data_IF_911563434118
#
_entry.id   IF_911563434118
#
_cell.length_a   1.000
_cell.length_b   1.000
_cell.length_c   1.000
_cell.angle_alpha   90.00
_cell.angle_beta   90.00
_cell.angle_gamma   90.00
#
_symmetry.space_group_name_H-M   'P 1'
#
loop_
_entity.id
_entity.type
_entity.pdbx_description
1 polymer ?
#
# COMPACT_ATOMS: atom_id res chain seq x y z
N UNK A 1 -14.75 2.08 -3.75
CA UNK A 1 -13.54 2.70 -3.69
C UNK A 1 -13.23 2.22 -5.17
N UNK A 2 -13.05 1.15 -5.70
CA UNK A 2 -12.87 0.70 -6.98
C UNK A 2 -13.25 1.02 -8.49
N UNK A 3 -14.73 0.86 -8.20
CA UNK A 3 -15.84 2.01 -9.16
C UNK A 3 -15.20 3.61 -9.59
N UNK A 4 -14.54 3.97 -8.39
CA UNK A 4 -14.05 5.96 -8.10
C UNK A 4 -13.13 5.86 -9.00
N UNK A 5 -12.23 4.62 -8.99
CA UNK A 5 -11.08 4.76 -9.47
C UNK A 5 -10.90 4.07 -11.22
N UNK A 6 -11.63 3.32 -10.98
CA UNK A 6 -11.42 3.09 -12.84
C UNK A 6 -12.37 4.25 -13.13
N UNK A 7 -13.15 5.11 -12.76
CA UNK A 7 -14.03 5.84 -13.15
C UNK A 7 -12.85 7.29 -13.50
N UNK A 8 -11.89 7.29 -12.54
CA UNK A 8 -10.91 8.42 -12.94
C UNK A 8 -9.98 8.13 -13.36
N UNK A 9 -9.32 6.91 -13.68
CA UNK A 9 -8.39 6.20 -14.84
C UNK A 9 -8.91 6.83 -16.14
N UNK A 10 -10.11 6.17 -16.32
CA UNK A 10 -10.95 6.82 -17.45
C UNK A 10 -10.97 7.97 -17.91
N UNK A 11 -11.50 8.88 -16.67
CA UNK A 11 -11.38 10.60 -17.12
C UNK A 11 -10.17 10.85 -17.59
N UNK A 12 -8.67 10.04 -17.07
CA UNK A 12 -7.56 10.77 -17.35
C UNK A 12 -7.18 10.04 -18.44
N UNK A 13 -7.38 9.22 -19.05
CA UNK A 13 -7.02 8.71 -20.45
C UNK A 13 -8.14 8.75 -21.84
N UNK A 14 -9.03 9.67 -21.26
CA UNK A 14 -10.40 9.86 -22.13
C UNK A 14 -9.82 11.41 -22.55
N UNK A 15 -9.13 12.03 -21.43
CA UNK A 15 -8.60 13.63 -21.84
C UNK A 15 -7.54 13.49 -22.20
N UNK A 16 -6.59 12.57 -22.01
CA UNK A 16 -5.41 12.43 -22.75
C UNK A 16 -5.31 11.94 -24.25
N UNK A 17 -6.64 11.49 -24.73
CA UNK A 17 -6.88 10.73 -26.20
C UNK A 17 -7.44 12.53 -26.38
N UNK A 18 -8.33 13.32 -25.81
CA UNK A 18 -9.23 14.28 -26.57
C UNK A 18 -7.53 15.46 -26.39
N UNK A 19 -6.91 15.83 -26.01
CA UNK A 19 -6.03 16.22 -25.89
C UNK A 19 -5.06 16.26 -26.87
N UNK A 20 -4.56 14.80 -26.70
CA UNK A 20 -3.83 14.51 -28.35
C UNK A 20 -4.11 14.80 -29.33
N UNK A 21 -5.58 14.67 -29.77
CA UNK A 21 -6.25 14.45 -30.88
C UNK A 21 -6.71 16.28 -31.50
N UNK A 22 -6.85 16.68 -30.42
CA UNK A 22 -6.91 18.26 -30.60
C UNK A 22 -5.84 19.31 -30.53
N UNK A 23 -4.64 18.48 -29.95
CA UNK A 23 -3.44 19.08 -30.51
C UNK A 23 -2.99 18.64 -31.84
N UNK A 24 -2.78 17.71 -32.38
CA UNK A 24 -2.79 17.28 -33.79
C UNK A 24 -3.89 17.81 -34.66
N UNK A 25 -5.14 17.94 -34.55
CA UNK A 25 -5.93 18.55 -35.88
C UNK A 25 -5.31 20.55 -35.60
N UNK A 26 -4.75 20.88 -34.92
CA UNK A 26 -4.29 22.21 -34.15
C UNK A 26 -3.27 22.11 -35.07
N UNK A 27 -2.28 21.37 -35.21
CA UNK A 27 -0.71 21.54 -36.26
C UNK A 27 -0.71 21.35 -37.36
N UNK A 28 -2.32 20.05 -37.79
CA UNK A 28 -1.96 19.63 -38.91
C UNK A 28 -3.39 20.03 -39.46
N UNK A 29 -3.83 20.99 -38.83
CA UNK A 29 -5.20 20.94 -39.74
C UNK A 29 -6.52 19.88 -40.06
N UNK A 30 -7.14 20.38 -40.80
CA UNK A 30 -8.02 19.42 -40.95
C UNK A 30 -8.04 18.60 -43.24
N UNK A 31 -7.30 19.67 -44.05
CA UNK A 31 -7.16 19.81 -44.97
C UNK A 31 -6.35 18.25 -45.31
N UNK A 32 -6.73 17.23 -45.78
CA UNK A 32 -5.94 15.92 -46.02
C UNK A 32 -5.12 16.10 -47.33
N UNK A 33 -5.15 17.23 -47.93
CA UNK A 33 -3.90 17.84 -48.80
C UNK A 33 -3.26 18.54 -48.64
N UNK A 34 -3.51 18.83 -47.39
CA UNK A 34 -1.69 20.11 -46.96
C UNK A 34 -0.49 19.12 -46.79
N UNK A 35 0.32 19.59 -47.18
CA UNK A 35 2.00 19.22 -47.40
C UNK A 35 2.39 19.46 -45.87
N UNK A 36 2.66 18.03 -45.26
CA UNK A 36 3.67 18.29 -43.47
C UNK A 36 4.83 18.13 -43.81
N UNK A 37 5.61 19.00 -43.46
CA UNK A 37 7.27 18.20 -42.99
C UNK A 37 6.95 17.08 -42.01
N UNK A 38 7.79 16.11 -42.68
CA UNK A 38 8.17 15.00 -41.89
C UNK A 38 8.20 14.86 -40.40
N UNK A 39 8.96 15.76 -40.63
CA UNK A 39 10.14 16.44 -39.21
C UNK A 39 8.96 16.72 -38.19
N UNK A 40 7.95 17.87 -38.20
CA UNK A 40 6.98 18.17 -37.43
C UNK A 40 6.15 17.36 -36.73
N UNK A 41 5.76 16.25 -37.85
CA UNK A 41 4.95 14.57 -37.29
C UNK A 41 5.70 13.87 -36.56
N UNK A 42 6.73 13.68 -36.67
CA UNK A 42 8.13 13.00 -35.65
C UNK A 42 8.28 13.62 -34.69
N UNK A 43 8.35 15.00 -34.24
CA UNK A 43 8.52 15.83 -33.02
C UNK A 43 7.24 15.18 -32.19
N UNK A 44 6.42 15.36 -33.04
CA UNK A 44 4.79 15.53 -32.20
C UNK A 44 4.24 14.38 -31.72
N UNK A 45 4.57 13.20 -32.26
CA UNK A 45 4.10 11.65 -32.02
C UNK A 45 5.68 11.60 -30.55
N UNK A 46 6.49 12.00 -31.21
CA UNK A 46 7.31 11.79 -29.49
C UNK A 46 6.58 12.74 -28.34
N UNK A 47 6.82 13.82 -28.40
CA UNK A 47 6.30 14.53 -27.47
C UNK A 47 4.74 13.93 -26.58
N UNK A 48 3.47 13.32 -27.50
CA UNK A 48 2.66 12.97 -27.12
C UNK A 48 2.85 11.42 -26.36
N UNK A 49 3.84 10.94 -26.85
CA UNK A 49 4.20 9.66 -26.47
C UNK A 49 4.60 9.83 -25.50
N UNK A 50 6.17 10.72 -24.68
CA UNK A 50 6.62 11.36 -23.37
C UNK A 50 5.08 11.59 -22.52
N UNK A 51 4.55 12.32 -22.96
CA UNK A 51 3.64 12.99 -22.06
C UNK A 51 2.23 12.10 -21.58
N UNK A 52 2.09 11.09 -22.47
CA UNK A 52 1.04 9.84 -22.28
C UNK A 52 1.72 8.90 -21.22
N UNK A 53 2.88 8.32 -21.27
CA UNK A 53 3.64 7.71 -20.71
C UNK A 53 4.32 8.42 -18.89
N UNK A 54 4.21 9.83 -18.94
CA UNK A 54 4.55 10.31 -18.01
C UNK A 54 3.32 10.43 -16.98
N UNK A 55 2.07 10.42 -17.80
CA UNK A 55 0.75 10.86 -17.15
C UNK A 55 0.05 9.48 -16.49
N UNK A 56 0.66 8.44 -17.28
CA UNK A 56 0.34 7.26 -16.68
C UNK A 56 1.30 6.38 -15.85
N UNK A 57 2.49 7.17 -15.69
CA UNK A 57 3.60 6.52 -14.51
C UNK A 57 3.52 7.40 -13.26
N UNK A 58 2.90 8.35 -13.76
CA UNK A 58 2.79 9.28 -12.37
C UNK A 58 1.39 8.98 -11.76
N UNK A 59 0.20 8.52 -12.43
CA UNK A 59 -0.90 7.66 -11.81
C UNK A 59 -0.85 6.46 -11.43
N UNK A 60 0.14 6.06 -11.55
CA UNK A 60 0.19 4.55 -11.28
C UNK A 60 0.93 4.41 -10.47
N UNK A 61 2.36 5.45 -10.10
CA UNK A 61 3.14 5.57 -8.88
C UNK A 61 2.38 6.11 -7.91
N UNK A 62 1.15 6.85 -7.76
CA UNK A 62 0.40 7.78 -7.00
C UNK A 62 -0.33 6.39 -6.18
N UNK A 63 -1.35 5.82 -7.17
CA UNK A 63 -1.81 4.63 -6.81
C UNK A 63 -1.18 3.40 -5.90
N UNK A 64 -0.07 2.99 -6.52
CA UNK A 64 0.67 1.91 -5.94
C UNK A 64 1.32 2.79 -4.77
N UNK A 65 1.63 3.65 -4.41
CA UNK A 65 2.05 4.38 -2.89
C UNK A 65 1.06 4.46 -2.27
N UNK A 66 -0.53 4.82 -2.33
CA UNK A 66 -1.32 4.87 -1.69
C UNK A 66 -2.04 3.23 -0.78
N UNK A 67 -1.80 2.16 -1.72
CA UNK A 67 -2.29 1.09 -2.09
C UNK A 67 -0.97 0.36 -1.11
N UNK A 68 0.57 0.56 -0.99
CA UNK A 68 1.11 0.25 0.21
C UNK A 68 1.06 0.72 1.40
N UNK A 69 0.55 1.75 1.54
CA UNK A 69 0.42 2.35 2.61
C UNK A 69 -0.85 1.81 3.72
N UNK A 70 -2.21 1.74 2.87
CA UNK A 70 -3.19 0.70 3.43
C UNK A 70 -2.64 -0.25 3.57
N UNK A 71 -1.88 -1.42 2.73
CA UNK A 71 -1.84 -2.44 3.24
C UNK A 71 -0.92 -2.40 4.62
N UNK A 72 -0.10 -1.43 4.48
CA UNK A 72 1.15 -1.40 5.45
C UNK A 72 0.10 -1.36 7.05
N UNK A 73 -0.84 -0.48 6.92
CA UNK A 73 -1.30 -0.12 7.94
C UNK A 73 -2.35 -1.32 8.17
N UNK A 74 -3.07 -2.36 7.42
CA UNK A 74 -3.66 -3.24 7.71
C UNK A 74 -2.61 -4.64 8.10
N UNK A 75 -1.84 -4.94 7.78
CA UNK A 75 -0.67 -5.39 8.45
C UNK A 75 -0.51 -5.33 9.98
N UNK A 76 -0.22 -4.02 10.49
CA UNK A 76 0.33 -3.29 11.84
C UNK A 76 -1.02 -3.62 12.40
N UNK A 77 -2.33 -3.32 12.25
CA UNK A 77 -3.22 -3.52 12.82
C UNK A 77 -3.33 -5.66 13.17
N UNK A 78 -3.33 -6.18 11.84
CA UNK A 78 -3.16 -7.42 12.15
C UNK A 78 -2.74 -7.93 12.92
N UNK A 79 -0.69 -7.37 12.82
CA UNK A 79 -0.09 -7.93 13.85
C UNK A 79 -0.30 -7.31 15.02
N UNK A 80 -1.13 -6.67 15.91
CA UNK A 80 -1.42 -5.95 17.00
C UNK A 80 -2.52 -7.06 17.48
N UNK A 81 -3.51 -7.54 16.25
CA UNK A 81 -4.50 -8.60 16.77
C UNK A 81 -3.89 -9.79 16.98
N UNK A 82 -2.90 -10.35 16.18
CA UNK A 82 -2.12 -11.12 16.61
C UNK A 82 -1.24 -11.46 17.69
N UNK A 83 -0.73 -10.77 18.10
CA UNK A 83 0.12 -10.76 19.02
C UNK A 83 -0.68 -10.33 20.60
N UNK A 84 -1.62 -9.63 20.46
CA UNK A 84 -1.94 -9.53 21.76
C UNK A 84 -3.83 -10.24 22.67
N UNK A 85 -3.52 -10.54 23.27
CA UNK A 85 -5.17 -11.39 23.34
C UNK A 85 -6.08 -11.07 24.03
N UNK A 86 -7.14 -10.88 23.69
CA UNK A 86 -8.31 -9.83 23.91
C UNK A 86 -8.53 -9.75 24.98
N UNK A 87 -8.92 -10.50 25.84
CA UNK A 87 -9.90 -10.52 27.52
C UNK A 87 -8.79 -10.11 28.45
N UNK A 88 -7.63 -10.35 28.17
CA UNK A 88 -6.45 -9.25 29.38
C UNK A 88 -5.52 -8.32 28.45
N UNK A 89 -5.72 -8.38 27.33
CA UNK A 89 -4.92 -6.74 26.93
C UNK A 89 -3.12 -7.21 26.39
N UNK A 90 -3.08 -8.71 27.00
CA UNK A 90 -1.69 -8.45 27.32
C UNK A 90 -1.23 -9.23 26.14
N UNK A 91 0.41 -9.23 25.96
CA UNK A 91 0.65 -10.01 25.17
C UNK A 91 0.47 -11.65 24.72
N UNK A 92 0.18 -12.67 23.65
CA UNK A 92 -0.27 -13.63 23.11
C UNK A 92 1.26 -14.30 23.36
N UNK A 93 0.80 -16.08 23.30
CA UNK A 93 1.92 -16.56 22.95
C UNK A 93 2.90 -16.20 22.13
N UNK A 94 2.51 -15.88 21.09
CA UNK A 94 3.39 -15.61 19.69
C UNK A 94 3.81 -14.02 20.04
N UNK A 95 2.82 -13.28 20.70
CA UNK A 95 3.49 -12.13 20.69
C UNK A 95 4.74 -11.79 22.19
N UNK A 96 4.00 -13.03 23.25
CA UNK A 96 5.26 -13.14 23.99
C UNK A 96 6.72 -13.69 23.12
N UNK A 97 6.69 -14.93 22.56
CA UNK A 97 8.19 -15.66 22.01
C UNK A 97 8.68 -14.60 21.11
N UNK A 98 7.82 -13.94 20.20
CA UNK A 98 8.94 -12.71 19.18
C UNK A 98 9.47 -11.35 20.03
N UNK A 99 8.94 -10.95 21.64
CA UNK A 99 9.55 -9.74 22.40
C UNK A 99 10.87 -10.40 23.40
N UNK A 100 10.14 -11.65 23.61
CA UNK A 100 11.48 -12.67 24.02
C UNK A 100 12.59 -12.50 23.58
N UNK A 101 12.70 -13.24 22.53
CA UNK A 101 13.53 -13.39 21.11
C UNK A 101 14.57 -11.55 21.16
N UNK A 102 13.63 -11.19 20.63
CA UNK A 102 14.43 -9.65 20.51
C UNK A 102 14.71 -9.48 21.93
N UNK A 103 14.79 -9.26 23.15
CA UNK A 103 15.29 -8.93 24.41
C UNK A 103 16.47 -10.28 24.87
N UNK A 104 16.24 -11.11 24.39
CA UNK A 104 17.24 -12.02 24.42
C UNK A 104 18.53 -12.11 23.58
N UNK A 105 18.30 -11.09 22.58
CA UNK A 105 19.29 -10.94 21.87
C UNK A 105 20.07 -9.81 22.21
N UNK A 106 19.39 -8.78 22.50
CA UNK A 106 19.87 -7.31 23.19
C UNK A 106 20.66 -8.02 24.52
N UNK A 107 20.03 -8.58 25.35
CA UNK A 107 20.88 -9.10 26.26
C UNK A 107 22.07 -9.71 26.26
N UNK A 108 22.00 -10.48 25.21
CA UNK A 108 22.92 -11.81 24.46
C UNK A 108 24.51 -10.52 24.00
N UNK A 109 23.84 -9.54 23.40
CA UNK A 109 24.50 -8.35 22.96
C UNK A 109 25.21 -7.79 23.93
N UNK A 110 25.13 -7.14 24.62
CA UNK A 110 25.17 -6.38 25.92
C UNK A 110 25.80 -7.51 27.40
N UNK A 111 25.65 -8.36 27.17
CA UNK A 111 26.52 -9.47 28.12
C UNK A 111 25.47 -9.51 29.67
N UNK A 112 23.88 -9.23 28.99
CA UNK A 112 23.36 -9.02 30.55
C UNK A 112 22.82 -10.27 30.69
N UNK A 113 22.61 -10.68 32.22
CA UNK A 113 21.87 -12.00 32.36
C UNK A 113 20.50 -11.46 32.06
N UNK A 114 19.53 -12.29 31.15
CA UNK A 114 18.11 -12.51 31.18
C UNK A 114 17.01 -13.50 32.44
N UNK A 115 15.90 -13.40 32.60
CA UNK A 115 15.46 -13.81 33.60
C UNK A 115 13.29 -13.80 33.35
N UNK A 116 13.19 -15.24 33.17
CA UNK A 116 11.87 -15.08 32.96
C UNK A 116 10.91 -15.93 34.05
N UNK A 117 9.60 -15.07 34.73
CA UNK A 117 9.04 -15.32 35.43
C UNK A 117 7.76 -16.16 34.85
N UNK A 118 7.45 -17.15 35.42
CA UNK A 118 5.86 -17.87 35.34
C UNK A 118 4.65 -17.99 36.33
N UNK A 119 3.72 -17.34 35.85
CA UNK A 119 2.69 -17.67 36.86
C UNK A 119 1.19 -18.27 36.77
N UNK A 120 0.77 -18.89 37.17
CA UNK A 120 -1.17 -19.41 37.32
C UNK A 120 -1.89 -19.26 38.31
N UNK A 121 -2.42 -19.05 37.59
CA UNK A 121 -4.30 -19.02 38.69
C UNK A 121 -4.17 -20.27 39.32
N UNK A 122 -3.93 -20.42 40.59
CA UNK A 122 -4.51 -22.07 41.26
C UNK A 122 -5.63 -22.16 41.55
N UNK A 123 -5.81 -23.04 41.45
CA UNK A 123 -7.58 -23.47 41.75
C UNK A 123 -8.51 -22.97 40.17
N UNK A 124 -8.28 -22.11 39.29
CA UNK A 124 -8.55 -21.33 38.67
C UNK A 124 -9.68 -22.45 37.86
N UNK A 125 -9.99 -23.75 37.48
CA UNK A 125 -11.38 -24.09 37.73
C UNK A 125 -12.47 -24.50 38.27
N UNK A 126 -12.24 -24.52 39.64
CA UNK A 126 -13.10 -24.55 40.75
C UNK A 126 -14.01 -22.84 40.73
N UNK A 127 -13.19 -22.12 40.05
CA UNK A 127 -14.12 -20.29 40.17
C UNK A 127 -14.54 -20.21 39.09
N UNK A 128 -13.98 -20.39 37.58
CA UNK A 128 -15.08 -21.18 36.63
C UNK A 128 -16.17 -21.60 36.90
N UNK A 129 -16.18 -23.19 37.59
CA UNK A 129 -17.25 -23.87 38.01
C UNK A 129 -18.20 -23.58 39.05
N UNK A 130 -18.01 -22.32 39.92
CA UNK A 130 -18.72 -21.65 41.10
C UNK A 130 -19.51 -20.65 40.42
N UNK A 131 -18.78 -19.92 39.72
CA UNK A 131 -19.01 -18.40 39.18
C UNK A 131 -19.53 -18.67 37.80
N UNK A 132 -19.38 -19.12 36.90
CA UNK A 132 -19.79 -19.04 35.52
C UNK A 132 -18.36 -18.34 34.73
N UNK A 133 -18.50 -18.53 33.66
CA UNK A 133 -17.80 -18.29 32.54
C UNK A 133 -18.22 -16.62 32.41
#
# INVERSE_FOLDING_TARGET
>A
ALRHTAGRVVVAVSLTVVLTLAFSLFEFGVDPNVMVHAGSVTESVILIGIVVSALLTAGLSYRSALAIRELTQARADLMRISCTDQLTGLLNRRGFDEAAAVALKEAKAEVLPATVLMCDIDHFKTINDRFGH
#
